data_IF_264022413643
#
_entry.id   IF_264022413643
#
_cell.length_a   1.000
_cell.length_b   1.000
_cell.length_c   1.000
_cell.angle_alpha   90.00
_cell.angle_beta   90.00
_cell.angle_gamma   90.00
#
_symmetry.space_group_name_H-M   'P 1'
#
loop_
_entity.id
_entity.type
_entity.pdbx_description
1 polymer ?
#
# COMPACT_ATOMS: atom_id res chain seq x y z
N UNK A 1 -26.04 16.70 -58.98
CA UNK A 1 -25.14 15.95 -58.37
C UNK A 1 -24.69 14.75 -58.99
N UNK A 2 -23.27 14.74 -58.89
CA UNK A 2 -22.61 13.21 -59.91
C UNK A 2 -22.58 12.39 -58.93
N UNK A 3 -23.21 10.95 -58.88
CA UNK A 3 -23.20 10.00 -57.87
C UNK A 3 -21.48 9.30 -57.88
N UNK A 4 -20.54 9.85 -58.74
CA UNK A 4 -19.11 9.30 -58.60
C UNK A 4 -18.45 10.13 -57.87
N UNK A 5 -18.87 11.51 -57.69
CA UNK A 5 -18.39 12.80 -56.78
C UNK A 5 -18.55 12.36 -55.73
N UNK A 6 -19.65 12.35 -55.35
CA UNK A 6 -20.06 11.44 -53.79
C UNK A 6 -19.62 10.23 -53.10
N UNK A 7 -18.73 9.69 -54.05
CA UNK A 7 -18.22 8.41 -53.50
C UNK A 7 -16.71 8.68 -53.82
N UNK A 8 -16.03 9.23 -54.44
CA UNK A 8 -14.91 9.93 -53.98
C UNK A 8 -14.91 10.92 -52.50
N UNK A 9 -15.56 11.70 -52.28
CA UNK A 9 -16.15 12.14 -50.81
C UNK A 9 -15.56 11.58 -49.66
N UNK A 10 -17.06 10.34 -49.83
CA UNK A 10 -16.95 9.87 -48.82
C UNK A 10 -15.39 8.77 -48.75
N UNK A 11 -15.26 8.27 -48.99
CA UNK A 11 -13.29 7.67 -49.22
C UNK A 11 -12.92 8.72 -48.88
N UNK A 12 -12.59 9.48 -49.78
CA UNK A 12 -11.89 10.57 -49.00
C UNK A 12 -11.92 10.95 -47.61
N UNK A 13 -13.00 10.98 -47.33
CA UNK A 13 -13.42 11.25 -45.59
C UNK A 13 -12.73 9.94 -44.87
N UNK A 14 -13.16 8.78 -45.50
CA UNK A 14 -13.06 7.31 -44.37
C UNK A 14 -11.43 7.73 -44.52
N UNK A 15 -10.40 7.62 -45.37
CA UNK A 15 -9.20 8.04 -45.66
C UNK A 15 -8.50 8.83 -44.44
N UNK A 16 -9.12 10.00 -44.53
CA UNK A 16 -8.85 10.84 -43.47
C UNK A 16 -9.03 10.91 -41.91
N UNK A 17 -9.93 9.64 -41.65
CA UNK A 17 -10.24 9.12 -40.66
C UNK A 17 -9.31 8.21 -40.07
N UNK A 18 -9.08 7.37 -40.98
CA UNK A 18 -7.71 6.19 -40.99
C UNK A 18 -6.64 6.91 -40.52
N UNK A 19 -6.27 8.05 -41.48
CA UNK A 19 -4.84 8.74 -41.21
C UNK A 19 -4.84 8.75 -39.49
N UNK A 20 -3.84 8.13 -39.18
CA UNK A 20 -3.00 8.49 -37.97
C UNK A 20 -3.01 9.53 -37.36
N UNK A 21 -1.93 10.65 -38.08
CA UNK A 21 -1.63 12.07 -37.99
C UNK A 21 -3.07 12.66 -37.30
N UNK A 22 -4.05 12.71 -38.39
CA UNK A 22 -5.43 13.06 -37.93
C UNK A 22 -5.77 13.01 -36.80
N UNK A 23 -5.83 11.39 -36.18
CA UNK A 23 -6.48 10.74 -35.18
C UNK A 23 -5.82 11.49 -33.77
N UNK A 24 -4.32 11.53 -33.74
CA UNK A 24 -3.51 11.67 -33.18
C UNK A 24 -4.12 13.39 -32.59
N UNK A 25 -3.97 14.01 -34.12
CA UNK A 25 -4.12 15.43 -33.87
C UNK A 25 -5.35 15.84 -33.16
N UNK A 26 -6.60 15.34 -33.66
CA UNK A 26 -8.19 15.08 -32.81
C UNK A 26 -8.19 14.83 -31.65
N UNK A 27 -7.51 13.48 -30.85
CA UNK A 27 -6.92 12.94 -29.70
C UNK A 27 -6.84 13.86 -28.95
N UNK A 28 -5.18 14.79 -29.42
CA UNK A 28 -4.48 15.86 -28.97
C UNK A 28 -5.47 17.05 -28.82
N UNK A 29 -6.48 17.69 -29.57
CA UNK A 29 -7.19 18.98 -29.66
C UNK A 29 -8.06 19.01 -28.86
N UNK A 30 -8.94 17.56 -28.31
CA UNK A 30 -9.64 16.86 -27.89
C UNK A 30 -9.28 16.90 -26.37
N UNK A 31 -8.14 16.31 -25.39
CA UNK A 31 -7.33 16.38 -24.45
C UNK A 31 -7.00 18.69 -24.16
N UNK A 32 -7.04 19.33 -24.82
CA UNK A 32 -6.12 20.56 -24.63
C UNK A 32 -7.88 21.22 -24.61
N UNK A 33 -9.15 20.75 -24.87
CA UNK A 33 -10.29 21.26 -24.95
C UNK A 33 -10.28 20.87 -23.58
N UNK A 34 -10.64 19.38 -22.78
CA UNK A 34 -10.68 18.95 -21.13
C UNK A 34 -10.29 19.69 -20.39
N UNK A 35 -9.02 20.26 -20.63
CA UNK A 35 -7.96 20.84 -20.08
C UNK A 35 -8.51 22.36 -19.77
N UNK A 36 -8.93 23.27 -20.91
CA UNK A 36 -9.44 24.15 -20.70
C UNK A 36 -10.59 24.63 -19.75
N UNK A 37 -10.00 25.95 -18.87
CA UNK A 37 -11.23 25.53 -17.39
C UNK A 37 -12.22 26.34 -17.74
N UNK A 38 -12.10 27.25 -18.62
CA UNK A 38 -13.77 27.80 -19.40
C UNK A 38 -14.38 26.92 -19.95
N UNK A 39 -13.87 25.95 -20.75
CA UNK A 39 -14.70 24.62 -21.45
C UNK A 39 -15.18 24.00 -20.34
N UNK A 40 -14.25 23.33 -18.87
CA UNK A 40 -14.62 22.58 -18.38
C UNK A 40 -16.09 23.66 -17.39
N UNK A 41 -15.89 24.71 -16.96
CA UNK A 41 -17.02 25.64 -16.41
C UNK A 41 -18.25 25.80 -16.93
N UNK A 42 -17.90 25.63 -18.38
CA UNK A 42 -19.02 26.23 -19.05
C UNK A 42 -20.11 24.14 -19.17
N UNK A 43 -19.67 23.42 -19.33
CA UNK A 43 -20.19 22.04 -19.35
C UNK A 43 -20.26 21.85 -18.02
N UNK A 44 -19.62 22.32 -17.01
CA UNK A 44 -20.02 21.97 -15.31
C UNK A 44 -21.69 22.82 -15.39
N UNK A 45 -21.55 23.81 -16.02
CA UNK A 45 -22.67 24.69 -15.69
C UNK A 45 -23.97 24.27 -16.79
N UNK A 46 -23.61 23.66 -18.28
CA UNK A 46 -24.88 23.17 -19.08
C UNK A 46 -25.05 22.21 -18.25
N UNK A 47 -24.45 21.14 -17.66
CA UNK A 47 -24.74 19.64 -16.29
C UNK A 47 -25.45 20.27 -15.73
N UNK A 48 -25.29 21.20 -14.61
CA UNK A 48 -26.09 21.80 -13.79
C UNK A 48 -27.51 22.54 -14.64
N UNK A 49 -27.33 23.07 -15.45
CA UNK A 49 -28.93 23.66 -15.87
C UNK A 49 -29.44 22.79 -16.29
N UNK A 50 -29.28 21.66 -17.04
CA UNK A 50 -29.69 20.37 -17.55
C UNK A 50 -30.27 19.53 -16.38
N UNK A 51 -29.66 19.06 -15.50
CA UNK A 51 -30.48 18.97 -13.99
C UNK A 51 -31.58 19.10 -13.42
N UNK A 52 -31.15 20.88 -13.25
CA UNK A 52 -32.16 21.68 -12.69
C UNK A 52 -33.61 21.67 -13.65
N UNK A 53 -33.50 21.03 -14.73
CA UNK A 53 -34.81 20.87 -15.28
C UNK A 53 -35.82 20.28 -14.81
N UNK A 54 -37.06 20.92 -14.70
CA UNK A 54 -38.58 20.18 -14.07
C UNK A 54 -38.34 18.09 -14.08
N UNK A 55 -38.81 17.90 -13.34
CA UNK A 55 -38.74 16.34 -13.50
C UNK A 55 -37.63 15.71 -13.28
N UNK A 56 -35.97 16.00 -13.63
CA UNK A 56 -34.86 15.72 -13.86
C UNK A 56 -34.02 15.02 -12.87
N UNK A 57 -34.73 15.74 -11.47
CA UNK A 57 -33.92 15.46 -10.40
C UNK A 57 -34.71 13.70 -9.90
N UNK A 58 -36.18 13.62 -10.18
CA UNK A 58 -37.25 12.93 -9.67
C UNK A 58 -37.01 11.93 -10.36
N UNK A 59 -36.70 12.00 -11.89
CA UNK A 59 -36.33 10.81 -12.96
C UNK A 59 -35.01 10.08 -11.92
N UNK A 60 -34.26 10.44 -11.99
CA UNK A 60 -32.60 10.42 -11.92
C UNK A 60 -32.70 9.68 -9.98
N UNK A 61 -33.93 10.09 -9.34
CA UNK A 61 -34.02 9.79 -8.30
C UNK A 61 -34.85 8.24 -8.23
N UNK A 62 -35.64 7.83 -9.32
CA UNK A 62 -36.32 6.70 -9.69
C UNK A 62 -36.08 6.17 -10.08
N UNK A 63 -34.81 6.37 -11.42
CA UNK A 63 -33.87 5.33 -11.48
C UNK A 63 -32.38 4.51 -10.61
N UNK A 64 -32.74 5.66 -9.92
CA UNK A 64 -31.65 5.01 -8.57
C UNK A 64 -32.03 3.99 -7.52
N UNK A 65 -33.53 4.49 -7.29
CA UNK A 65 -34.73 3.81 -6.86
C UNK A 65 -34.50 2.31 -7.05
N UNK A 66 -34.82 2.38 -8.94
CA UNK A 66 -35.43 1.20 -9.60
C UNK A 66 -34.03 0.05 -9.84
N UNK A 67 -32.96 0.43 -9.90
CA UNK A 67 -31.74 0.55 -9.66
C UNK A 67 -31.11 -1.11 -8.55
N UNK A 68 -31.43 -0.24 -7.31
CA UNK A 68 -31.43 -0.97 -5.62
C UNK A 68 -32.06 -1.55 -5.63
N UNK A 69 -33.68 -1.87 -6.42
CA UNK A 69 -34.69 -2.74 -6.15
C UNK A 69 -34.59 -3.74 -6.89
N UNK A 70 -33.14 -3.60 -7.92
CA UNK A 70 -33.22 -4.93 -9.06
C UNK A 70 -32.74 -5.48 -8.27
N UNK A 71 -33.08 -7.24 -8.23
CA UNK A 71 -32.38 -8.13 -7.69
C UNK A 71 -31.22 -8.64 -8.60
N UNK A 72 -31.00 -8.22 -9.60
CA UNK A 72 -29.49 -8.40 -10.55
C UNK A 72 -28.35 -8.01 -10.20
N UNK A 73 -28.75 -6.74 -10.02
CA UNK A 73 -28.07 -5.44 -9.62
C UNK A 73 -27.69 -5.66 -8.04
N UNK A 74 -28.49 -5.96 -7.34
CA UNK A 74 -28.26 -6.30 -6.23
C UNK A 74 -27.00 -7.31 -5.50
N UNK A 75 -27.46 -8.39 -6.40
CA UNK A 75 -26.55 -9.83 -6.35
C UNK A 75 -25.17 -10.03 -6.97
N UNK A 76 -25.38 -9.02 -7.75
CA UNK A 76 -24.17 -8.80 -8.34
C UNK A 76 -22.76 -7.79 -7.02
N UNK A 77 -24.10 -6.55 -6.66
CA UNK A 77 -22.85 -5.92 -5.84
C UNK A 77 -22.54 -6.45 -4.41
N UNK A 78 -23.45 -7.53 -3.96
CA UNK A 78 -23.10 -8.36 -2.86
C UNK A 78 -21.73 -9.49 -3.06
N UNK A 79 -21.92 -9.97 -4.28
CA UNK A 79 -20.91 -10.92 -4.78
C UNK A 79 -19.60 -10.16 -4.86
N UNK A 80 -19.22 -9.32 -5.52
CA UNK A 80 -18.54 -7.55 -5.33
C UNK A 80 -17.98 -7.49 -3.98
N UNK A 81 -18.92 -7.22 -3.17
CA UNK A 81 -18.41 -7.20 -1.58
C UNK A 81 -17.57 -7.82 -0.73
N UNK A 82 -18.38 -9.57 -1.39
CA UNK A 82 -17.83 -10.53 -0.69
C UNK A 82 -16.65 -11.32 -1.28
N UNK A 83 -16.53 -10.53 -2.79
CA UNK A 83 -14.63 -11.00 -2.95
C UNK A 83 -13.82 -9.78 -2.83
N UNK A 84 -14.42 -8.50 -2.65
CA UNK A 84 -13.29 -7.60 -1.88
C UNK A 84 -12.87 -7.48 -0.17
N UNK A 85 -14.28 -8.13 0.13
CA UNK A 85 -13.74 -8.99 1.98
C UNK A 85 -12.89 -9.71 2.11
N UNK A 86 -12.76 -11.35 0.64
CA UNK A 86 -11.81 -11.97 0.39
C UNK A 86 -10.78 -11.83 0.36
N UNK A 87 -10.36 -11.01 -0.50
CA UNK A 87 -9.46 -10.80 -1.12
C UNK A 87 -8.45 -9.88 0.46
N UNK A 88 -9.39 -8.72 0.76
CA UNK A 88 -8.54 -8.19 2.39
C UNK A 88 -8.16 -9.27 3.08
N UNK A 89 -9.12 -10.22 3.40
CA UNK A 89 -8.91 -11.07 4.37
C UNK A 89 -7.49 -12.24 4.24
N UNK A 90 -7.52 -12.35 2.47
CA UNK A 90 -6.18 -12.99 2.01
C UNK A 90 -4.94 -12.12 2.18
N UNK A 91 -4.93 -11.03 2.29
CA UNK A 91 -4.30 -10.16 2.16
C UNK A 91 -3.87 -9.88 3.55
N UNK A 92 -4.57 -9.90 4.67
CA UNK A 92 -4.68 -10.06 6.59
C UNK A 92 -4.28 -11.23 6.16
N UNK A 93 -4.37 -12.37 6.21
CA UNK A 93 -3.71 -13.57 5.94
C UNK A 93 -2.02 -13.53 5.84
N UNK A 94 -1.92 -12.80 4.53
CA UNK A 94 -0.18 -13.36 4.01
C UNK A 94 -0.06 -12.01 5.01
N UNK A 95 0.05 -11.12 5.33
CA UNK A 95 0.58 -10.21 6.37
C UNK A 95 0.54 -11.12 7.76
N UNK A 96 -0.19 -11.93 7.92
CA UNK A 96 -0.15 -12.50 9.26
C UNK A 96 1.27 -13.56 9.07
N UNK A 97 1.25 -14.44 8.09
CA UNK A 97 2.28 -15.10 7.83
C UNK A 97 3.53 -14.36 7.95
N UNK A 98 3.68 -13.73 6.56
CA UNK A 98 5.14 -12.57 6.77
C UNK A 98 5.51 -12.02 8.45
N UNK A 99 4.66 -11.76 9.05
CA UNK A 99 4.74 -11.03 10.47
C UNK A 99 5.50 -12.34 11.68
N UNK A 100 4.52 -12.72 11.39
CA UNK A 100 4.91 -13.99 12.65
C UNK A 100 5.14 -15.68 12.32
N UNK A 101 4.91 -16.06 11.25
CA UNK A 101 5.49 -17.42 10.92
C UNK A 101 6.33 -17.63 10.37
N UNK A 102 6.72 -16.41 9.11
CA UNK A 102 7.99 -16.73 8.23
C UNK A 102 9.17 -15.69 9.01
N UNK A 103 8.66 -15.34 9.97
CA UNK A 103 9.58 -14.13 10.70
C UNK A 103 10.45 -14.90 12.25
N UNK A 104 10.88 -15.75 12.46
CA UNK A 104 11.41 -16.70 13.81
C UNK A 104 11.60 -15.15 14.74
N UNK A 105 11.14 -15.47 16.11
CA UNK A 105 11.58 -14.73 17.29
C UNK A 105 12.63 -15.78 17.44
N UNK A 106 13.35 -15.03 18.95
CA UNK A 106 14.39 -15.29 19.93
C UNK A 106 15.55 -14.43 18.44
N UNK A 107 15.59 -13.90 18.29
CA UNK A 107 16.81 -13.38 17.71
C UNK A 107 17.34 -12.13 18.54
N UNK A 108 18.85 -12.05 19.28
CA UNK A 108 19.02 -11.11 20.66
C UNK A 108 19.51 -9.73 19.72
N UNK A 109 19.56 -8.94 20.33
CA UNK A 109 19.99 -7.11 19.76
C UNK A 109 21.22 -7.43 19.99
N UNK A 110 22.10 -6.85 19.61
CA UNK A 110 23.74 -7.43 19.38
C UNK A 110 24.37 -6.16 20.55
N UNK A 111 23.54 -5.05 20.78
CA UNK A 111 23.90 -3.91 22.00
C UNK A 111 23.63 -4.24 23.38
N UNK A 112 22.21 -5.13 23.29
CA UNK A 112 21.56 -4.49 24.93
C UNK A 112 20.82 -6.10 24.82
N UNK A 113 21.19 -7.05 24.25
CA UNK A 113 21.03 -8.85 24.39
C UNK A 113 19.29 -9.04 24.62
N UNK A 114 18.45 -8.02 24.25
CA UNK A 114 16.89 -8.09 24.16
C UNK A 114 16.78 -9.51 22.92
N UNK A 115 15.59 -9.81 23.34
CA UNK A 115 15.30 -10.79 22.20
C UNK A 115 14.06 -10.07 21.38
N UNK A 116 14.46 -10.09 19.83
CA UNK A 116 13.31 -9.73 18.80
C UNK A 116 12.69 -10.67 17.75
N UNK A 117 12.04 -10.37 17.12
CA UNK A 117 11.79 -10.84 16.10
C UNK A 117 12.81 -10.88 14.92
N UNK A 118 13.02 -11.63 13.98
CA UNK A 118 14.08 -11.31 13.03
C UNK A 118 14.40 -9.43 12.35
N UNK A 119 13.13 -9.26 11.71
CA UNK A 119 12.65 -8.55 11.13
C UNK A 119 12.64 -6.92 11.63
N UNK A 120 12.92 -7.05 12.85
CA UNK A 120 12.95 -5.61 14.11
C UNK A 120 13.85 -5.11 14.20
N UNK A 121 15.32 -6.56 13.92
CA UNK A 121 16.47 -6.05 13.99
C UNK A 121 17.10 -5.27 13.01
N UNK A 122 17.56 -4.58 13.00
CA UNK A 122 18.20 -3.73 11.63
C UNK A 122 19.75 -4.22 11.69
N UNK A 123 19.92 -4.16 10.71
CA UNK A 123 21.87 -4.40 10.39
C UNK A 123 22.37 -2.74 10.78
N UNK A 124 23.60 -2.98 11.17
CA UNK A 124 24.47 -1.43 12.11
C UNK A 124 24.77 -1.05 10.56
N UNK A 125 24.25 0.58 10.41
CA UNK A 125 25.32 0.84 9.92
C UNK A 125 26.53 1.43 9.63
N UNK A 126 27.03 1.44 8.32
CA UNK A 126 28.66 1.49 8.62
C UNK A 126 28.83 2.89 9.25
N UNK A 127 28.46 4.28 9.08
CA UNK A 127 28.42 5.21 9.52
C UNK A 127 28.14 5.26 11.38
N UNK A 128 28.07 4.38 11.46
CA UNK A 128 27.88 3.98 13.46
C UNK A 128 28.43 3.13 14.03
N UNK A 129 29.55 2.42 13.08
CA UNK A 129 29.98 1.38 13.75
C UNK A 129 31.06 1.81 14.60
N UNK A 130 32.07 3.14 14.67
CA UNK A 130 32.61 4.16 15.23
C UNK A 130 32.04 4.11 16.78
N UNK A 131 30.73 4.22 16.50
CA UNK A 131 29.97 4.82 18.15
C UNK A 131 30.04 3.45 18.63
N UNK A 132 30.32 2.07 18.30
CA UNK A 132 29.98 1.11 19.25
C UNK A 132 31.80 0.59 18.87
N UNK A 133 32.70 1.04 18.51
CA UNK A 133 33.67 0.33 18.58
C UNK A 133 34.62 0.19 19.58
N UNK A 134 34.78 1.67 20.36
CA UNK A 134 35.11 1.60 21.43
C UNK A 134 34.14 0.42 23.19
N UNK A 135 33.12 0.37 22.71
CA UNK A 135 32.02 -0.48 23.34
C UNK A 135 32.55 -2.06 23.10
N UNK A 136 32.85 -2.09 22.20
CA UNK A 136 32.74 -3.82 21.43
C UNK A 136 33.82 -3.69 21.13
N UNK A 137 35.07 -3.97 21.45
CA UNK A 137 36.26 -3.57 20.63
C UNK A 137 36.69 -5.31 19.98
N UNK A 138 36.67 -6.39 20.14
CA UNK A 138 36.41 -7.55 20.15
C UNK A 138 35.46 -8.07 18.87
N UNK A 139 34.76 -7.51 18.78
CA UNK A 139 33.12 -7.81 17.92
C UNK A 139 32.82 -7.43 16.57
N UNK A 140 32.51 -8.02 15.93
CA UNK A 140 32.54 -8.27 14.29
C UNK A 140 30.70 -7.06 14.05
N UNK A 141 31.60 -5.97 13.81
CA UNK A 141 29.89 -4.77 13.88
C UNK A 141 29.45 -4.54 12.29
N UNK A 142 30.34 -5.74 11.81
CA UNK A 142 29.52 -5.65 10.32
C UNK A 142 28.55 -6.46 10.36
N UNK A 143 28.52 -7.79 11.78
CA UNK A 143 27.42 -8.89 12.09
C UNK A 143 26.20 -8.17 12.76
N UNK A 144 26.49 -7.12 13.47
CA UNK A 144 25.64 -6.63 14.55
C UNK A 144 24.06 -6.34 14.08
N UNK A 145 23.01 -6.61 14.49
CA UNK A 145 21.87 -6.62 14.46
C UNK A 145 20.89 -6.10 15.40
N UNK A 146 20.52 -4.72 15.86
CA UNK A 146 20.25 -3.44 16.54
C UNK A 146 18.78 -3.54 16.55
N UNK A 147 18.32 -3.46 17.76
CA UNK A 147 17.10 -3.57 17.84
C UNK A 147 16.73 -2.02 17.92
N UNK A 148 15.25 -1.22 17.32
CA UNK A 148 14.86 0.27 17.42
C UNK A 148 15.62 1.22 18.29
N UNK A 149 15.53 1.19 19.59
CA UNK A 149 15.96 1.98 20.61
C UNK A 149 17.55 1.71 20.61
N UNK A 150 18.52 0.94 20.58
CA UNK A 150 19.53 0.56 20.47
C UNK A 150 20.07 1.58 19.21
N UNK A 151 19.58 1.32 18.08
CA UNK A 151 19.37 1.64 16.87
C UNK A 151 19.72 3.36 16.59
N UNK A 152 18.45 4.10 17.53
CA UNK A 152 18.50 5.49 17.41
C UNK A 152 19.41 6.28 18.48
N UNK A 153 19.70 5.34 19.54
CA UNK A 153 20.87 6.00 20.05
C UNK A 153 22.76 5.88 19.77
N UNK A 154 22.58 4.31 18.96
CA UNK A 154 23.53 4.70 18.24
C UNK A 154 23.69 6.00 17.08
N UNK A 155 22.44 6.27 16.75
CA UNK A 155 22.50 6.94 15.27
C UNK A 155 22.61 8.44 15.90
N UNK A 156 22.59 8.59 17.04
CA UNK A 156 23.00 9.92 17.84
C UNK A 156 24.59 9.95 18.59
N UNK A 157 25.05 8.78 18.28
CA UNK A 157 26.51 9.23 18.67
C UNK A 157 26.40 8.29 19.64
N UNK A 158 25.77 7.84 20.31
CA UNK A 158 25.22 7.65 22.13
C UNK A 158 25.92 5.52 22.25
N UNK A 159 26.25 5.42 23.56
CA UNK A 159 26.02 3.95 23.74
C UNK A 159 24.91 3.94 24.42
N UNK A 160 23.65 3.00 24.09
CA UNK A 160 22.76 2.85 24.87
C UNK A 160 23.19 2.12 26.12
N UNK A 161 22.15 2.95 27.28
CA UNK A 161 21.76 2.68 28.92
C UNK A 161 21.87 1.03 29.28
N UNK A 162 20.97 0.39 28.52
CA UNK A 162 20.61 -0.69 28.71
C UNK A 162 21.86 -1.85 27.90
N UNK A 163 23.17 -1.21 27.44
CA UNK A 163 23.81 -1.81 26.60
C UNK A 163 24.81 -3.33 27.60
N UNK A 164 25.02 -4.19 26.78
CA UNK A 164 26.06 -5.37 27.56
C UNK A 164 27.43 -4.89 27.85
N UNK A 165 27.81 -3.81 27.14
CA UNK A 165 29.50 -3.45 27.06
C UNK A 165 29.52 -2.43 28.54
N UNK A 166 28.46 -2.00 28.99
CA UNK A 166 28.23 -0.94 30.09
C UNK A 166 27.53 -1.61 31.81
N UNK A 167 27.66 -3.56 31.37
CA UNK A 167 27.47 -4.36 32.57
C UNK A 167 25.56 -4.87 32.49
N UNK A 168 24.83 -4.20 31.56
CA UNK A 168 23.90 -4.96 31.71
C UNK A 168 23.72 -6.48 31.38
N UNK A 169 23.33 -7.34 32.24
CA UNK A 169 23.22 -8.57 32.15
C UNK A 169 21.64 -9.55 32.28
N UNK A 170 21.57 -10.44 31.50
CA UNK A 170 20.18 -10.61 32.03
C UNK A 170 20.88 -11.56 33.32
N UNK A 171 19.92 -12.07 34.33
CA UNK A 171 20.14 -13.14 35.42
C UNK A 171 20.48 -14.45 34.53
N UNK A 172 20.85 -15.48 35.19
CA UNK A 172 20.73 -16.80 34.69
C UNK A 172 19.72 -17.73 34.68
N UNK A 173 19.09 -18.38 33.80
CA UNK A 173 18.43 -19.36 34.10
C UNK A 173 17.50 -19.67 35.51
N UNK A 174 16.58 -19.24 36.23
CA UNK A 174 16.22 -19.63 37.32
C UNK A 174 16.21 -21.45 37.69
N UNK A 175 16.67 -21.86 38.77
CA UNK A 175 16.65 -23.69 38.60
C UNK A 175 15.49 -23.91 38.74
N UNK A 176 14.36 -23.14 39.01
CA UNK A 176 13.27 -23.59 40.04
C UNK A 176 11.88 -23.32 39.31
N UNK A 177 11.94 -22.59 37.69
CA UNK A 177 10.97 -22.89 36.99
C UNK A 177 10.10 -23.72 36.85
N UNK A 178 8.92 -23.65 36.72
CA UNK A 178 7.83 -24.87 36.70
C UNK A 178 8.23 -25.38 35.34
N UNK A 179 7.91 -26.71 35.16
CA UNK A 179 8.20 -26.99 33.26
C UNK A 179 7.16 -26.58 32.75
N UNK A 180 7.21 -25.94 32.22
CA UNK A 180 5.99 -25.68 30.91
C UNK A 180 4.80 -26.41 30.50
N UNK A 181 4.02 -26.79 30.99
CA UNK A 181 2.96 -27.46 30.01
C UNK A 181 2.73 -27.34 28.62
N UNK A 182 2.11 -28.24 27.88
CA UNK A 182 1.72 -27.97 26.39
C UNK A 182 0.74 -27.05 26.10
N UNK A 183 0.39 -26.42 27.04
CA UNK A 183 -1.02 -24.98 27.21
C UNK A 183 0.40 -23.83 27.60
N UNK A 184 0.73 -23.88 28.46
CA UNK A 184 1.98 -22.84 28.76
C UNK A 184 2.38 -22.57 27.97
N UNK A 185 3.48 -23.45 27.14
CA UNK A 185 3.91 -23.50 26.07
C UNK A 185 3.64 -22.64 24.72
N UNK A 186 2.62 -23.11 24.53
CA UNK A 186 1.50 -22.74 23.62
C UNK A 186 1.15 -21.05 23.34
N UNK A 187 1.18 -20.51 24.71
CA UNK A 187 0.75 -19.69 24.94
C UNK A 187 1.62 -18.56 24.86
N UNK A 188 3.23 -18.94 24.95
CA UNK A 188 4.05 -18.03 25.16
C UNK A 188 5.06 -17.98 23.94
N UNK A 189 4.79 -19.15 23.31
CA UNK A 189 5.25 -19.32 21.48
C UNK A 189 4.77 -18.97 20.34
#
# INVERSE_FOLDING_TARGET
QNPEVRAAEAEAKRRRREDPGVRTAEAQAHRRRREDPQVRAAEAEAKRRRREGPGVRAAEAEAHRRRREDPTVRTAEAEAKRKARLANSEGATKTFQRQFTDNPFGNACSVCDRVFLRNDLKPLPDRCRKTLQRAFPNSDLCQFRLCSTCMQSVRKGDIPRLSTSSGYKYPPNPAHLPLLNAVSEKLIS
#
